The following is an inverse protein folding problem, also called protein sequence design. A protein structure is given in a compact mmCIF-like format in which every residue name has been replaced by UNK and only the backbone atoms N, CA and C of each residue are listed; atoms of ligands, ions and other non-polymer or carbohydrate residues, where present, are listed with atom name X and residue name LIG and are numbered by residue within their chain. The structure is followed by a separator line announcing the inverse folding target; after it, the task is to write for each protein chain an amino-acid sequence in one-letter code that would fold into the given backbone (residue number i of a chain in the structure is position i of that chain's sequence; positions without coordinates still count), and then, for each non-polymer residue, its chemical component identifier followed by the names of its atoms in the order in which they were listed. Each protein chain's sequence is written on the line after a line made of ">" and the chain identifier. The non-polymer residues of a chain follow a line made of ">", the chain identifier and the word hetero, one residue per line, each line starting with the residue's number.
data_IF_735975784124
#
_entry.id   IF_735975784124
#
_cell.length_a   1.000
_cell.length_b   1.000
_cell.length_c   1.000
_cell.angle_alpha   90.00
_cell.angle_beta   90.00
_cell.angle_gamma   90.00
#
_symmetry.space_group_name_H-M   'P 1'
#
loop_
_entity.id
_entity.type
_entity.pdbx_description
1 polymer ?
#
# COMPACT_ATOMS: atom_id res chain seq x y z
N UNK A 1 23.54 40.11 -27.35
CA UNK A 1 23.71 39.07 -28.59
C UNK A 1 23.81 37.85 -27.61
N UNK A 2 22.93 37.02 -27.87
CA UNK A 2 22.37 36.23 -26.62
C UNK A 2 23.79 35.14 -26.49
N UNK A 3 23.60 34.52 -25.04
CA UNK A 3 24.29 33.34 -24.45
C UNK A 3 23.92 32.04 -25.35
N UNK A 4 25.02 31.14 -25.95
CA UNK A 4 24.85 30.01 -26.42
C UNK A 4 23.85 28.60 -25.83
N UNK A 5 23.12 27.88 -25.86
CA UNK A 5 22.22 27.19 -24.93
C UNK A 5 23.00 25.61 -25.36
N UNK A 6 22.44 24.96 -24.44
CA UNK A 6 22.97 23.49 -24.04
C UNK A 6 23.93 22.87 -23.90
N UNK A 7 24.65 22.49 -23.00
CA UNK A 7 24.97 20.65 -22.82
C UNK A 7 25.23 20.59 -21.31
N UNK A 8 24.56 19.67 -21.39
CA UNK A 8 24.76 18.49 -20.12
C UNK A 8 24.39 19.66 -18.81
N UNK A 9 22.87 20.43 -18.19
CA UNK A 9 22.71 19.67 -16.61
C UNK A 9 22.94 18.33 -16.40
N UNK A 10 24.16 18.15 -15.50
CA UNK A 10 24.90 17.04 -14.81
C UNK A 10 23.45 16.73 -13.74
N UNK A 11 22.66 16.03 -13.79
CA UNK A 11 21.58 15.23 -12.95
C UNK A 11 22.18 14.83 -12.14
N UNK A 12 22.68 15.73 -10.99
CA UNK A 12 23.21 15.29 -9.23
C UNK A 12 22.30 14.34 -8.90
N UNK A 13 22.11 13.07 -8.99
CA UNK A 13 21.91 11.87 -8.21
C UNK A 13 22.27 12.63 -6.58
N UNK A 14 21.54 13.15 -5.96
CA UNK A 14 21.94 13.19 -4.37
C UNK A 14 21.05 11.68 -3.75
N UNK A 15 22.08 10.38 -4.13
CA UNK A 15 22.08 9.66 -3.64
C UNK A 15 22.47 10.06 -2.48
N UNK A 16 21.91 9.83 -1.30
CA UNK A 16 22.04 9.81 0.39
C UNK A 16 22.68 8.09 0.24
N UNK A 17 23.58 8.12 0.10
CA UNK A 17 23.92 6.55 1.07
C UNK A 17 23.69 6.51 2.40
N UNK A 18 22.64 6.10 2.83
CA UNK A 18 22.58 5.68 4.36
C UNK A 18 23.35 4.72 4.85
N UNK A 19 24.11 4.98 5.71
CA UNK A 19 24.80 3.44 5.81
C UNK A 19 24.21 2.18 5.82
N UNK A 20 24.18 0.95 5.13
CA UNK A 20 24.13 0.17 5.21
C UNK A 20 25.52 -0.24 6.47
N UNK A 21 24.81 -0.47 7.60
CA UNK A 21 25.65 -1.60 8.62
C UNK A 21 25.01 -2.53 8.50
N UNK A 22 26.33 -3.37 8.14
CA UNK A 22 26.02 -4.84 8.42
C UNK A 22 24.68 -5.60 9.15
N UNK A 23 23.77 -5.36 8.18
CA UNK A 23 22.81 -6.00 8.98
C UNK A 23 22.61 -7.81 8.19
N UNK A 24 23.00 -8.74 9.69
CA UNK A 24 22.96 -9.73 9.08
C UNK A 24 21.72 -10.17 8.16
N UNK A 25 21.67 -10.59 6.54
CA UNK A 25 20.56 -11.07 5.91
C UNK A 25 19.99 -12.52 6.21
N UNK A 26 19.81 -12.81 7.44
CA UNK A 26 18.94 -13.57 7.56
C UNK A 26 17.98 -13.82 7.70
N UNK A 27 17.14 -15.32 7.06
CA UNK A 27 15.43 -14.70 6.89
C UNK A 27 15.10 -14.43 8.03
N UNK A 28 15.31 -14.95 9.03
CA UNK A 28 14.51 -14.58 10.62
C UNK A 28 14.44 -13.03 11.24
N UNK A 29 15.29 -12.44 10.45
CA UNK A 29 15.33 -10.60 10.99
C UNK A 29 14.42 -10.32 9.78
N UNK A 30 14.34 -10.67 8.23
CA UNK A 30 13.65 -10.06 7.18
C UNK A 30 12.19 -10.69 8.09
N UNK A 31 11.56 -11.64 8.37
CA UNK A 31 10.51 -11.91 8.30
C UNK A 31 10.02 -11.70 9.69
N UNK A 32 10.91 -11.32 10.39
CA UNK A 32 10.42 -10.26 12.06
C UNK A 32 10.36 -8.85 11.77
N UNK A 33 10.80 -8.17 10.65
CA UNK A 33 10.34 -6.69 10.63
C UNK A 33 9.33 -6.79 9.35
N UNK A 34 8.60 -7.90 8.80
CA UNK A 34 7.91 -7.85 7.46
C UNK A 34 6.70 -8.39 8.37
N UNK A 35 6.37 -8.96 9.83
CA UNK A 35 4.98 -8.78 10.41
C UNK A 35 5.22 -7.68 11.50
N UNK A 36 6.05 -7.11 11.46
CA UNK A 36 6.18 -5.69 12.67
C UNK A 36 4.77 -4.90 11.41
N UNK A 37 5.74 -4.98 10.22
CA UNK A 37 5.13 -3.99 8.89
C UNK A 37 3.73 -4.34 9.38
N UNK A 38 3.17 -5.60 8.78
CA UNK A 38 1.96 -5.79 9.05
C UNK A 38 1.23 -5.94 9.49
N UNK A 39 1.14 -5.74 11.25
CA UNK A 39 1.10 -5.68 12.21
C UNK A 39 0.40 -3.67 12.44
N UNK A 40 1.30 -3.20 11.36
CA UNK A 40 1.15 -1.79 11.39
C UNK A 40 0.26 -1.36 10.48
N UNK A 41 -0.02 -2.26 9.33
CA UNK A 41 -0.58 -2.21 7.76
C UNK A 41 -2.13 -2.61 8.47
N UNK A 42 -2.57 -3.77 9.51
CA UNK A 42 -3.80 -4.54 9.61
C UNK A 42 -4.41 -3.43 9.96
N UNK A 43 -4.41 -2.84 11.28
CA UNK A 43 -4.93 -1.62 11.68
C UNK A 43 -6.13 -0.30 10.57
N UNK A 44 -4.81 -0.13 10.16
CA UNK A 44 -4.47 1.12 8.74
C UNK A 44 -6.27 0.17 8.23
N UNK A 45 -6.15 -1.20 7.02
CA UNK A 45 -7.25 -1.69 6.40
C UNK A 45 -8.43 -1.61 7.18
N UNK A 46 -8.27 -2.51 7.92
CA UNK A 46 -9.49 -2.30 8.99
C UNK A 46 -10.05 -0.97 9.11
N UNK A 47 -9.56 0.06 9.70
CA UNK A 47 -10.18 1.22 9.80
C UNK A 47 -10.71 1.76 8.75
N UNK A 48 -10.51 1.68 7.47
CA UNK A 48 -10.64 1.90 6.04
C UNK A 48 -11.69 1.03 5.61
N UNK A 49 -11.63 -0.36 5.76
CA UNK A 49 -12.83 -1.15 5.35
C UNK A 49 -14.40 -0.93 6.23
N UNK A 50 -13.87 -1.15 7.97
CA UNK A 50 -15.01 -0.70 8.36
C UNK A 50 -15.73 0.43 7.87
N UNK A 51 -15.03 1.68 7.74
CA UNK A 51 -15.38 3.00 7.15
C UNK A 51 -16.21 3.29 5.68
N UNK A 52 -16.36 2.00 4.94
CA UNK A 52 -16.59 2.01 3.68
C UNK A 52 -18.24 0.83 4.40
N UNK A 53 -17.86 0.20 5.38
CA UNK A 53 -19.42 0.01 5.54
C UNK A 53 -20.41 0.27 6.21
N UNK A 54 -19.52 1.35 7.29
CA UNK A 54 -20.37 2.47 7.50
C UNK A 54 -21.20 3.13 7.23
N UNK A 55 -20.71 3.65 5.90
CA UNK A 55 -20.94 4.63 4.86
C UNK A 55 -22.09 4.15 4.29
N UNK A 56 -22.23 2.98 4.06
CA UNK A 56 -23.29 2.22 3.22
C UNK A 56 -24.38 2.55 3.56
N UNK A 57 -25.68 2.63 2.42
CA UNK A 57 -26.97 2.58 3.19
C UNK A 57 -27.44 1.46 3.21
N UNK A 58 -28.52 1.23 4.74
CA UNK A 58 -29.24 0.24 5.27
C UNK A 58 -29.35 -0.67 4.52
N UNK A 59 -30.27 -0.52 3.00
CA UNK A 59 -30.42 -1.80 2.08
C UNK A 59 -28.93 -2.08 1.42
N UNK A 60 -28.32 -1.84 1.54
CA UNK A 60 -27.05 -2.34 0.80
C UNK A 60 -25.82 -2.71 1.52
N UNK A 61 -25.72 -2.57 2.55
CA UNK A 61 -25.26 -2.69 3.74
C UNK A 61 -24.51 -3.97 3.97
N UNK A 62 -25.17 -5.66 3.47
CA UNK A 62 -25.08 -6.30 3.19
C UNK A 62 -24.01 -6.75 2.22
N UNK A 63 -24.11 -6.09 1.21
CA UNK A 63 -23.40 -6.45 -0.49
C UNK A 63 -21.81 -5.76 -0.18
N UNK A 64 -22.01 -4.41 0.63
CA UNK A 64 -21.09 -3.94 0.57
C UNK A 64 -19.94 -4.37 1.52
N UNK A 65 -20.45 -4.99 2.68
CA UNK A 65 -19.83 -5.45 3.64
C UNK A 65 -19.04 -7.45 3.18
N UNK A 66 -19.85 -8.08 2.02
CA UNK A 66 -19.31 -9.02 1.34
C UNK A 66 -18.04 -8.60 0.54
N UNK A 67 -18.60 -7.50 -0.69
CA UNK A 67 -17.20 -6.88 -0.92
C UNK A 67 -15.89 -6.26 -0.72
N UNK A 68 -16.13 -6.07 0.98
CA UNK A 68 -15.23 -5.41 2.10
C UNK A 68 -13.90 -6.81 2.24
N UNK A 69 -14.99 -7.86 2.38
CA UNK A 69 -14.53 -9.25 3.17
C UNK A 69 -13.05 -9.83 1.86
N UNK A 70 -14.16 -9.76 0.60
CA UNK A 70 -13.36 -10.43 -0.73
C UNK A 70 -11.82 -9.31 -0.85
N UNK A 71 -12.12 -8.00 -0.77
CA UNK A 71 -10.46 -6.94 -0.47
C UNK A 71 -9.77 -7.45 0.48
N UNK A 72 -10.21 -7.46 1.99
CA UNK A 72 -9.72 -7.91 3.08
C UNK A 72 -8.73 -9.54 2.61
N UNK A 73 -9.48 -10.47 2.28
CA UNK A 73 -8.52 -11.75 2.00
C UNK A 73 -7.82 -11.62 0.31
N UNK A 74 -8.05 -11.16 -0.75
CA UNK A 74 -7.25 -10.20 -1.41
C UNK A 74 -5.55 -9.84 -1.09
N UNK A 75 -5.84 -8.70 0.07
CA UNK A 75 -4.57 -7.82 0.58
C UNK A 75 -4.02 -8.60 1.63
N UNK A 76 -4.62 -9.77 2.61
CA UNK A 76 -3.60 -10.55 2.85
C UNK A 76 -3.10 -11.81 2.05
N UNK A 77 -3.77 -11.78 1.26
CA UNK A 77 -3.28 -12.85 0.42
C UNK A 77 -1.72 -12.42 -0.68
N UNK A 78 -2.43 -11.37 -1.20
CA UNK A 78 -0.90 -10.66 -1.53
C UNK A 78 -0.09 -10.07 -1.09
N UNK A 79 -0.01 -9.80 0.13
CA UNK A 79 0.99 -10.04 1.24
C UNK A 79 1.68 -11.00 1.71
N UNK A 80 1.03 -11.66 1.90
CA UNK A 80 1.63 -12.98 2.31
C UNK A 80 2.43 -13.83 1.67
N UNK A 81 1.68 -13.53 -0.39
CA UNK A 81 2.84 -13.87 -1.38
C UNK A 81 4.24 -13.18 -1.73
N UNK A 82 4.18 -11.58 -0.98
CA UNK A 82 5.22 -11.28 -1.33
C UNK A 82 6.36 -11.28 -0.20
N UNK A 83 5.88 -11.89 0.66
CA UNK A 83 7.00 -12.26 1.97
C UNK A 83 8.22 -12.76 1.46
N UNK A 84 9.22 -12.22 2.04
CA UNK A 84 10.56 -12.94 1.68
C UNK A 84 11.42 -11.99 0.27
N UNK A 85 10.13 -11.20 -0.35
CA UNK A 85 10.53 -10.46 -1.52
C UNK A 85 10.85 -9.29 -1.05
N UNK A 86 12.04 -8.54 -0.60
CA UNK A 86 11.99 -6.97 0.37
C UNK A 86 11.07 -6.47 -0.68
N UNK A 87 11.38 -6.03 -2.18
CA UNK A 87 10.66 -5.14 -3.17
C UNK A 87 9.69 -5.24 -3.46
N UNK A 88 9.21 -5.84 -3.11
CA UNK A 88 7.79 -6.57 -3.48
C UNK A 88 6.84 -6.29 -2.41
N UNK A 89 7.03 -6.67 -1.23
CA UNK A 89 6.71 -6.79 -0.21
C UNK A 89 6.49 -5.04 0.28
N UNK A 90 7.87 -4.44 0.14
CA UNK A 90 7.78 -3.02 0.31
C UNK A 90 6.82 -2.20 -0.84
N UNK A 91 6.42 -2.34 -1.29
CA UNK A 91 5.99 -1.74 -2.57
C UNK A 91 4.10 -2.62 -2.33
N UNK A 92 3.99 -2.77 -2.39
CA UNK A 92 2.52 -3.56 -1.48
C UNK A 92 1.87 -3.22 -0.73
N UNK A 93 2.93 -3.15 0.60
CA UNK A 93 2.86 -2.76 1.94
C UNK A 93 2.58 -1.01 1.97
N UNK A 94 3.12 -0.26 0.88
CA UNK A 94 3.27 1.46 0.80
C UNK A 94 1.86 1.29 -0.14
N UNK A 95 1.13 0.85 -1.32
CA UNK A 95 0.10 0.51 -1.83
C UNK A 95 -0.82 0.40 -0.91
N UNK A 96 -1.20 -0.41 -0.36
CA UNK A 96 -2.13 -0.90 0.64
C UNK A 96 -2.36 0.70 1.88
N UNK A 97 -1.34 0.92 2.10
CA UNK A 97 -1.47 2.08 3.25
C UNK A 97 -1.95 3.25 2.74
N UNK A 98 -1.40 3.70 1.25
CA UNK A 98 -2.14 4.84 0.22
C UNK A 98 -3.70 4.67 -0.28
N UNK A 99 -3.75 3.53 -0.67
CA UNK A 99 -5.28 3.39 -0.65
C UNK A 99 -6.39 3.02 0.49
N UNK A 100 -5.46 2.64 1.46
CA UNK A 100 -6.38 3.08 2.92
C UNK A 100 -6.37 3.91 3.58
N UNK A 101 -5.52 5.29 3.17
CA UNK A 101 -5.80 6.65 3.76
C UNK A 101 -6.29 7.14 2.43
N UNK A 102 -6.47 7.05 1.14
CA UNK A 102 -7.94 7.65 0.20
C UNK A 102 -8.61 7.29 0.46
N UNK A 103 -9.37 5.79 0.67
CA UNK A 103 -10.57 5.29 1.53
C UNK A 103 -11.17 6.34 2.45
N UNK A 104 -10.17 6.20 3.63
CA UNK A 104 -10.76 6.66 4.71
C UNK A 104 -10.95 8.39 5.08
N UNK A 105 -10.49 9.37 3.58
CA UNK A 105 -10.24 10.76 3.60
C UNK A 105 -11.14 10.80 2.64
N UNK A 106 -12.00 9.87 2.07
CA UNK A 106 -12.84 9.91 0.94
C UNK A 106 -13.90 10.30 1.54
N UNK A 107 -15.15 10.95 0.95
CA UNK A 107 -16.81 11.39 0.98
C UNK A 107 -17.49 9.98 1.39
N UNK A 108 -18.29 9.98 2.52
CA UNK A 108 -19.09 8.70 2.86
C UNK A 108 -19.74 7.78 1.31
N UNK A 109 -20.43 9.10 0.53
CA UNK A 109 -20.77 7.96 -1.25
C UNK A 109 -19.49 7.53 -1.68
N UNK A 110 -18.46 7.85 -1.64
CA UNK A 110 -17.40 7.44 -2.44
C UNK A 110 -16.87 6.57 -2.12
N UNK A 111 -16.49 6.25 -0.83
CA UNK A 111 -15.47 5.21 -0.12
C UNK A 111 -15.64 4.06 -0.46
N UNK A 112 -16.96 3.52 -0.61
CA UNK A 112 -17.12 2.40 -1.62
C UNK A 112 -16.09 2.21 -3.00
N UNK A 113 -16.60 2.85 -3.82
CA UNK A 113 -15.62 3.07 -5.03
C UNK A 113 -14.14 3.16 -5.02
N UNK A 114 -13.78 4.38 -4.18
CA UNK A 114 -12.31 4.58 -3.67
C UNK A 114 -11.49 2.77 -3.17
N UNK A 115 -12.85 2.24 -2.56
CA UNK A 115 -11.77 0.90 -1.78
C UNK A 115 -11.69 -0.23 -2.93
N UNK A 116 -12.76 -0.06 -3.81
CA UNK A 116 -12.77 -0.94 -4.90
C UNK A 116 -11.78 -1.02 -5.74
N UNK A 117 -11.43 0.60 -6.38
CA UNK A 117 -10.55 0.99 -6.96
C UNK A 117 -8.84 0.47 -6.52
N UNK A 118 -8.91 1.46 -5.40
CA UNK A 118 -7.69 1.35 -4.61
C UNK A 118 -6.60 -0.30 -4.09
N UNK A 119 -8.18 -0.81 -3.43
CA UNK A 119 -7.41 -2.02 -3.20
C UNK A 119 -6.73 -2.96 -4.44
N UNK A 120 -7.74 -2.70 -5.48
CA UNK A 120 -7.63 -3.68 -6.28
C UNK A 120 -6.39 -3.19 -7.34
N UNK A 121 -6.23 -1.97 -7.67
CA UNK A 121 -5.07 -1.40 -7.80
C UNK A 121 -3.72 -1.75 -7.04
N UNK A 122 -3.49 -1.81 -5.60
CA UNK A 122 -2.67 -2.18 -4.81
C UNK A 122 -2.62 -3.51 -4.52
N UNK A 123 -3.54 -4.67 -5.19
CA UNK A 123 -3.43 -6.15 -5.43
C UNK A 123 -2.33 -6.35 -6.63
N UNK A 124 -2.19 -5.63 -7.59
CA UNK A 124 -1.59 -6.11 -8.85
C UNK A 124 -0.68 -6.61 -8.94
N UNK A 125 0.01 -7.67 -9.27
CA UNK A 125 1.41 -8.06 -9.30
C UNK A 125 2.34 -7.08 -10.00
N UNK A 126 3.48 -6.03 -8.85
CA UNK A 126 4.49 -5.57 -9.46
C UNK A 126 5.80 -6.16 -10.63
N UNK A 127 5.70 -5.41 -11.51
CA UNK A 127 6.74 -5.85 -12.72
C UNK A 127 8.45 -5.26 -12.75
#
# INVERSE_FOLDING_TARGET
>A
MAPLQNIAVALTLLIVMVEIASLPTSSAVIVKSEEAALDELTPIIKTALDGVIAAAPPSKRTKVAEAVAKQELLAMYTMNKAKGDKEKFGAHLLAYKIAAKIVTAAAPAEKFKMMEDGFTEASRPIL
#
